data_IF_671659615212
#
_entry.id   IF_671659615212
#
_cell.length_a   1.000
_cell.length_b   1.000
_cell.length_c   1.000
_cell.angle_alpha   90.00
_cell.angle_beta   90.00
_cell.angle_gamma   90.00
#
_symmetry.space_group_name_H-M   'P 1'
#
loop_
_entity.id
_entity.type
_entity.pdbx_description
1 polymer ?
#
# COMPACT_ATOMS: atom_id res chain seq x y z
N UNK A 1 -16.50 31.73 5.70
CA UNK A 1 -17.07 30.18 5.62
C UNK A 1 -16.91 29.14 4.56
N UNK A 2 -16.01 28.75 4.84
CA UNK A 2 -15.63 27.83 3.10
C UNK A 2 -16.20 26.34 3.31
N UNK A 3 -16.80 26.33 2.41
CA UNK A 3 -17.80 25.21 2.30
C UNK A 3 -17.01 23.80 1.81
N UNK A 4 -16.52 23.28 3.21
CA UNK A 4 -15.73 21.49 2.59
C UNK A 4 -16.88 20.82 2.01
N UNK A 5 -17.01 21.03 0.36
CA UNK A 5 -17.50 19.81 -0.28
C UNK A 5 -16.92 18.49 0.25
N UNK A 6 -17.62 17.78 0.92
CA UNK A 6 -17.09 16.11 1.11
C UNK A 6 -17.64 16.17 -0.36
N UNK A 7 -16.84 15.44 -1.16
CA UNK A 7 -16.34 14.80 -1.84
C UNK A 7 -17.03 14.10 -2.24
N UNK A 8 -18.58 13.28 -2.55
CA UNK A 8 -19.54 12.05 -2.48
C UNK A 8 -18.53 10.83 -3.18
N UNK A 9 -17.36 10.32 -2.24
CA UNK A 9 -17.17 8.87 -2.29
C UNK A 9 -18.24 7.97 -2.88
N UNK A 10 -18.66 8.11 -4.10
CA UNK A 10 -19.67 6.70 -4.42
C UNK A 10 -18.58 5.61 -3.58
N UNK A 11 -19.70 5.10 -3.02
CA UNK A 11 -19.16 3.77 -1.62
C UNK A 11 -18.76 2.42 -2.51
N UNK A 12 -19.29 2.94 -4.24
CA UNK A 12 -19.42 1.56 -5.01
C UNK A 12 -17.95 1.52 -5.96
N UNK A 13 -17.27 2.35 -6.04
CA UNK A 13 -15.82 2.17 -6.89
C UNK A 13 -14.85 2.02 -6.27
N UNK A 14 -14.80 1.30 -5.05
CA UNK A 14 -13.86 0.73 -4.17
C UNK A 14 -13.44 -0.82 -5.45
N UNK A 15 -12.02 -1.28 -5.50
CA UNK A 15 -11.72 -1.90 -6.57
C UNK A 15 -10.58 -2.55 -5.69
N UNK A 16 -10.46 -4.20 -5.85
CA UNK A 16 -9.32 -4.90 -4.93
C UNK A 16 -8.42 -4.54 -5.91
N UNK A 17 -7.05 -4.89 -4.94
CA UNK A 17 -5.72 -5.01 -6.05
C UNK A 17 -5.37 -6.21 -5.56
N UNK A 18 -4.32 -7.10 -6.03
CA UNK A 18 -4.35 -7.95 -5.72
C UNK A 18 -2.42 -8.35 -5.85
N UNK A 19 -1.22 -8.92 -5.62
CA UNK A 19 0.30 -8.43 -5.55
C UNK A 19 0.20 -10.20 -5.08
N UNK A 20 0.94 -11.19 -5.56
CA UNK A 20 0.82 -12.19 -5.83
C UNK A 20 1.89 -13.17 -6.70
N UNK A 21 2.16 -14.49 -6.17
CA UNK A 21 3.00 -15.04 -7.27
C UNK A 21 1.82 -15.45 -8.49
N UNK A 22 2.10 -16.48 -9.26
CA UNK A 22 1.40 -16.41 -10.13
C UNK A 22 0.27 -17.62 -9.82
N UNK A 23 0.73 -18.19 -9.27
CA UNK A 23 -0.75 -19.64 -8.76
C UNK A 23 -1.80 -18.85 -7.95
N UNK A 24 -1.49 -17.40 -7.05
CA UNK A 24 -2.30 -17.16 -6.29
C UNK A 24 -2.87 -15.85 -6.97
N UNK A 25 -2.47 -15.31 -8.19
CA UNK A 25 -2.77 -14.24 -8.99
C UNK A 25 -4.16 -15.04 -10.12
N UNK A 26 -3.62 -15.93 -10.35
CA UNK A 26 -4.75 -17.30 -11.32
C UNK A 26 -5.72 -17.80 -10.73
N UNK A 27 -5.46 -18.13 -9.10
CA UNK A 27 -6.93 -18.38 -8.79
C UNK A 27 -7.55 -17.08 -8.02
N UNK A 28 -6.85 -15.98 -7.86
CA UNK A 28 -8.18 -14.65 -7.87
C UNK A 28 -8.55 -14.47 -9.40
N UNK A 29 -8.51 -14.48 -10.10
CA UNK A 29 -8.53 -14.45 -11.56
C UNK A 29 -10.04 -15.40 -12.02
N UNK A 30 -9.38 -16.30 -11.51
CA UNK A 30 -10.90 -17.56 -11.55
C UNK A 30 -11.62 -17.06 -10.74
N UNK A 31 -11.82 -17.03 -9.55
CA UNK A 31 -12.42 -16.20 -8.36
C UNK A 31 -13.85 -15.23 -8.95
N UNK A 32 -13.43 -14.49 -9.98
CA UNK A 32 -13.79 -13.38 -10.03
C UNK A 32 -13.25 -12.35 -9.64
N UNK A 33 -11.70 -12.23 -8.76
CA UNK A 33 -11.28 -11.13 -8.36
C UNK A 33 -10.36 -10.66 -9.43
N UNK A 34 -10.40 -9.43 -9.93
CA UNK A 34 -9.50 -8.81 -10.60
C UNK A 34 -9.93 -8.62 -11.82
N UNK A 35 -9.84 -7.23 -12.55
CA UNK A 35 -10.23 -6.54 -13.71
C UNK A 35 -8.96 -6.33 -14.48
N UNK A 36 -8.92 -6.39 -15.70
CA UNK A 36 -7.97 -5.72 -16.19
C UNK A 36 -8.56 -5.01 -17.74
N UNK A 37 -8.52 -3.72 -17.35
CA UNK A 37 -9.18 -2.79 -18.23
C UNK A 37 -8.52 -3.10 -19.40
N UNK A 38 -9.90 -2.33 -20.89
CA UNK A 38 -9.24 -2.71 -22.08
C UNK A 38 -8.24 -1.30 -22.34
N UNK A 39 -8.11 -0.40 -21.27
CA UNK A 39 -6.84 0.36 -21.41
C UNK A 39 -5.48 0.12 -21.10
N UNK A 40 -5.41 -1.53 -20.31
CA UNK A 40 -4.48 -2.05 -19.74
C UNK A 40 -3.98 -1.49 -18.65
N UNK A 41 -5.25 -0.92 -18.09
CA UNK A 41 -5.26 -1.03 -16.58
C UNK A 41 -5.82 -2.22 -15.64
N UNK A 42 -4.61 -2.82 -14.99
CA UNK A 42 -4.51 -3.93 -14.32
C UNK A 42 -4.66 -3.83 -12.79
N UNK A 43 -4.93 -4.07 -12.03
CA UNK A 43 -5.72 -4.37 -10.75
C UNK A 43 -4.45 -5.07 -9.87
N UNK A 44 -4.06 -5.96 -10.78
CA UNK A 44 -2.94 -7.26 -10.36
C UNK A 44 -1.20 -6.76 -10.65
N UNK A 45 -0.76 -7.56 -9.89
CA UNK A 45 0.68 -7.08 -9.92
C UNK A 45 1.16 -9.01 -9.80
N UNK A 46 1.82 -9.34 -10.54
CA UNK A 46 2.29 -10.93 -10.48
C UNK A 46 4.12 -10.55 -9.84
N UNK A 47 4.25 -11.45 -9.25
CA UNK A 47 5.53 -11.84 -8.48
C UNK A 47 6.50 -12.38 -8.68
N UNK A 48 7.75 -12.27 -9.34
CA UNK A 48 8.43 -13.56 -9.50
C UNK A 48 9.55 -13.60 -9.00
N UNK A 49 9.63 -15.19 -8.88
CA UNK A 49 11.71 -15.02 -8.08
C UNK A 49 12.66 -14.11 -8.71
N UNK A 50 12.46 -13.37 -9.87
CA UNK A 50 13.67 -12.06 -10.25
C UNK A 50 12.75 -10.59 -9.71
N UNK A 51 11.40 -10.38 -9.44
CA UNK A 51 11.26 -9.38 -9.25
C UNK A 51 11.61 -8.77 -8.16
N UNK A 52 12.54 -7.47 -7.70
CA UNK A 52 13.25 -6.85 -7.06
C UNK A 52 12.03 -6.50 -5.66
N UNK A 53 12.57 -6.35 -4.55
CA UNK A 53 11.60 -5.75 -3.59
C UNK A 53 11.21 -4.33 -3.96
N UNK A 54 12.28 -3.91 -4.19
CA UNK A 54 11.92 -2.46 -4.57
C UNK A 54 10.31 -2.09 -5.70
N UNK A 55 10.64 -2.68 -6.63
CA UNK A 55 9.36 -2.98 -7.39
C UNK A 55 8.07 -3.40 -6.58
N UNK A 56 7.89 -4.15 -5.55
CA UNK A 56 6.95 -4.62 -5.06
C UNK A 56 6.31 -3.04 -4.35
N UNK A 57 7.56 -2.33 -3.69
CA UNK A 57 7.45 -1.03 -2.64
C UNK A 57 6.65 -0.21 -3.50
N UNK A 58 7.26 -0.47 -4.86
CA UNK A 58 6.79 1.25 -5.74
C UNK A 58 5.25 1.05 -6.13
N UNK A 59 4.78 -0.51 -6.64
CA UNK A 59 3.80 -1.00 -6.84
C UNK A 59 2.57 -0.75 -5.88
N UNK A 60 2.93 -1.67 -4.55
CA UNK A 60 1.97 -0.79 -3.12
C UNK A 60 1.82 0.76 -2.90
N UNK A 61 2.99 1.38 -3.34
CA UNK A 61 3.22 2.61 -3.37
C UNK A 61 1.80 3.35 -4.23
N UNK A 62 2.09 2.81 -5.53
CA UNK A 62 1.18 3.23 -6.55
C UNK A 62 -0.02 3.24 -6.05
N UNK A 63 -0.46 1.79 -5.78
CA UNK A 63 -2.17 1.29 -5.42
C UNK A 63 -2.78 1.89 -4.03
N UNK A 64 -2.00 2.29 -3.53
CA UNK A 64 -2.30 3.37 -2.22
C UNK A 64 -2.61 4.61 -2.19
N UNK A 65 -1.62 4.91 -3.47
CA UNK A 65 -1.76 6.41 -3.69
C UNK A 65 -3.32 6.66 -4.47
N UNK A 66 -3.83 5.64 -5.21
CA UNK A 66 -5.00 5.57 -6.11
C UNK A 66 -6.62 6.02 -5.01
N UNK A 67 -6.96 6.60 -5.38
CA UNK A 67 -8.18 6.98 -4.90
C UNK A 67 -9.49 5.87 -4.99
N UNK A 68 -9.17 4.68 -6.08
CA UNK A 68 -10.21 3.56 -6.06
C UNK A 68 -9.53 2.67 -5.33
N UNK A 69 -8.98 2.60 -4.54
CA UNK A 69 -8.11 1.35 -3.65
C UNK A 69 -9.41 1.10 -2.63
N UNK A 70 -9.65 0.13 -2.48
CA UNK A 70 -10.57 -0.17 -1.29
C UNK A 70 -9.76 -1.48 -0.37
N UNK A 71 -9.59 -2.54 -1.21
CA UNK A 71 -8.49 -3.72 -0.56
C UNK A 71 -7.32 -4.02 -1.48
N UNK A 72 -6.56 -4.39 -0.39
CA UNK A 72 -4.78 -4.93 -1.58
C UNK A 72 -4.77 -6.17 -0.75
N UNK A 73 -4.87 -7.35 -1.92
CA UNK A 73 -4.71 -8.64 -1.26
C UNK A 73 -3.15 -9.15 -1.81
N UNK A 74 -2.24 -9.38 -0.45
CA UNK A 74 -0.75 -9.41 -1.20
C UNK A 74 -0.63 -10.70 -0.17
N UNK A 75 0.53 -11.99 -0.90
CA UNK A 75 0.30 -12.63 0.21
C UNK A 75 1.74 -12.72 1.23
N UNK A 76 1.87 -13.30 2.36
CA UNK A 76 2.21 -13.32 3.40
C UNK A 76 4.01 -13.27 3.63
N UNK A 77 4.23 -14.26 2.56
CA UNK A 77 6.03 -14.06 2.11
C UNK A 77 5.94 -12.72 1.50
N UNK A 78 5.55 -12.42 0.81
CA UNK A 78 6.12 -10.70 0.23
C UNK A 78 5.80 -9.72 1.20
N UNK A 79 4.60 -9.38 2.00
CA UNK A 79 4.35 -8.94 3.59
C UNK A 79 5.90 -8.57 4.33
N UNK A 80 6.42 -9.76 4.15
CA UNK A 80 7.25 -9.91 5.89
C UNK A 80 8.82 -9.16 5.71
N UNK A 81 9.01 -8.78 4.30
CA UNK A 81 10.17 -7.70 4.19
C UNK A 81 9.66 -6.39 4.25
N UNK A 82 8.64 -5.96 4.11
CA UNK A 82 7.86 -4.69 4.18
C UNK A 82 7.67 -4.19 5.33
N UNK A 83 8.09 -5.02 6.60
CA UNK A 83 8.00 -5.13 7.84
C UNK A 83 9.44 -4.65 8.57
N UNK A 84 10.69 -4.56 7.27
CA UNK A 84 11.88 -3.64 7.43
C UNK A 84 11.84 -2.54 8.20
N UNK A 85 10.52 -1.71 7.23
CA UNK A 85 10.55 -0.33 7.38
C UNK A 85 8.95 0.72 7.99
N UNK A 86 8.37 -0.80 8.69
CA UNK A 86 7.63 -0.62 9.61
C UNK A 86 7.52 -0.66 10.58
N UNK A 87 8.19 -1.56 11.04
CA UNK A 87 8.56 -1.43 13.12
C UNK A 87 9.21 -0.62 13.34
N UNK A 88 10.52 0.13 13.01
CA UNK A 88 11.27 0.53 13.57
C UNK A 88 12.10 1.84 13.60
N UNK A 89 11.25 3.16 12.59
CA UNK A 89 12.29 4.36 11.97
C UNK A 89 11.74 5.51 12.86
N UNK A 90 10.23 5.25 13.35
CA UNK A 90 9.93 6.70 14.33
C UNK A 90 9.31 6.86 15.68
N UNK A 91 9.71 6.03 16.48
CA UNK A 91 9.70 6.37 18.04
C UNK A 91 11.25 6.16 19.11
N UNK A 92 12.27 6.87 18.25
CA UNK A 92 12.91 7.48 19.38
C UNK A 92 13.73 8.22 19.43
N UNK A 93 13.38 9.15 18.81
CA UNK A 93 13.90 10.76 17.97
C UNK A 93 13.22 11.91 18.31
N UNK A 94 12.18 12.10 19.29
CA UNK A 94 11.06 13.10 19.39
C UNK A 94 11.32 13.13 21.01
N UNK A 95 11.94 12.88 21.90
CA UNK A 95 12.09 12.24 23.27
C UNK A 95 13.38 13.40 23.97
N UNK A 96 14.46 13.80 22.98
CA UNK A 96 15.69 14.24 23.44
C UNK A 96 15.75 15.87 23.10
N UNK A 97 14.77 16.20 22.98
CA UNK A 97 15.52 17.61 22.59
C UNK A 97 14.45 19.13 23.86
N UNK A 98 14.20 18.41 24.72
CA UNK A 98 13.14 19.49 25.31
C UNK A 98 13.64 19.66 26.83
N UNK A 99 14.68 19.34 27.15
CA UNK A 99 15.21 19.16 28.36
C UNK A 99 16.56 20.06 29.18
N UNK A 100 17.32 20.89 27.59
CA UNK A 100 18.55 21.31 27.88
C UNK A 100 17.96 22.72 27.90
N UNK A 101 17.16 23.62 28.23
CA UNK A 101 17.13 24.75 28.38
C UNK A 101 16.78 24.87 30.13
N UNK A 102 17.54 25.72 30.85
CA UNK A 102 17.64 25.57 32.06
C UNK A 102 18.79 24.63 33.37
N UNK A 103 19.90 25.17 33.07
CA UNK A 103 20.90 24.73 33.93
C UNK A 103 21.91 26.39 33.73
N UNK A 104 21.41 26.91 33.59
CA UNK A 104 22.01 28.20 35.20
C UNK A 104 22.94 29.07 34.84
N UNK A 105 23.10 30.39 35.46
CA UNK A 105 23.04 30.82 36.67
C UNK A 105 22.05 31.73 36.91
#
# INVERSE_FOLDING_TARGET
MTSRRHKFFNETDLKIYIIGDEDSVVGFLLAGIGFRDGLGKKNFFIVNSKTNKTEIEEVFKEYTSKNDCGVILMNQQVSTQGKKNLSASNCHNVTNQRSREMTDP
#
